data_IF_237348594403
#
_entry.id   IF_237348594403
#
_cell.length_a   1.000
_cell.length_b   1.000
_cell.length_c   1.000
_cell.angle_alpha   90.00
_cell.angle_beta   90.00
_cell.angle_gamma   90.00
#
_symmetry.space_group_name_H-M   'P 1'
#
loop_
_entity.id
_entity.type
_entity.pdbx_description
1 polymer ?
#
# COMPACT_ATOMS: atom_id res chain seq x y z
N UNK A 1 10.43 1.50 -10.80
CA UNK A 1 9.79 3.15 -10.60
C UNK A 1 11.26 3.87 -10.67
N UNK A 2 12.58 3.22 -10.47
CA UNK A 2 13.90 4.09 -10.94
C UNK A 2 14.27 4.45 -12.54
N UNK A 3 13.87 2.87 -13.36
CA UNK A 3 13.67 3.36 -14.60
C UNK A 3 12.65 4.27 -15.15
N UNK A 4 11.60 4.34 -14.33
CA UNK A 4 10.36 5.24 -15.40
C UNK A 4 11.29 6.83 -14.73
N UNK A 5 11.87 6.87 -13.90
CA UNK A 5 12.26 8.42 -13.78
C UNK A 5 13.04 8.26 -14.56
N UNK A 6 14.56 7.74 -14.97
CA UNK A 6 15.19 7.63 -16.37
C UNK A 6 13.82 8.75 -17.81
N UNK A 7 12.91 8.62 -17.64
CA UNK A 7 12.34 8.77 -19.07
C UNK A 7 11.73 10.07 -18.21
N UNK A 8 11.62 10.63 -17.36
CA UNK A 8 10.95 11.85 -17.33
C UNK A 8 11.42 12.82 -16.81
N UNK A 9 11.38 14.36 -17.49
CA UNK A 9 12.15 15.57 -17.32
C UNK A 9 12.08 16.14 -16.60
N UNK A 10 11.35 15.93 -15.48
CA UNK A 10 11.24 16.76 -14.38
C UNK A 10 10.38 15.33 -13.22
N UNK A 11 11.22 14.97 -12.59
CA UNK A 11 11.15 13.87 -11.70
C UNK A 11 10.36 13.82 -10.33
N UNK A 12 9.12 13.62 -9.83
CA UNK A 12 8.56 13.78 -8.24
C UNK A 12 8.98 13.34 -7.56
N UNK A 13 10.21 12.26 -7.70
CA UNK A 13 10.76 11.49 -6.34
C UNK A 13 12.37 10.95 -7.18
N UNK A 14 13.11 11.67 -6.11
CA UNK A 14 14.57 11.99 -6.09
C UNK A 14 15.22 10.73 -5.35
N UNK A 15 14.72 9.85 -4.89
CA UNK A 15 15.13 9.01 -4.33
C UNK A 15 14.21 7.63 -4.18
N UNK A 16 14.70 6.17 -4.65
CA UNK A 16 13.94 5.30 -4.39
C UNK A 16 14.67 4.08 -3.92
N UNK A 17 14.41 3.71 -2.60
CA UNK A 17 15.10 2.49 -1.46
C UNK A 17 14.10 1.50 -0.98
N UNK A 18 14.93 0.52 -0.90
CA UNK A 18 14.26 -0.81 -0.40
C UNK A 18 14.73 -0.21 1.00
N UNK A 19 13.94 -1.19 1.97
CA UNK A 19 13.88 -1.75 3.41
C UNK A 19 15.19 -2.15 3.58
N UNK A 20 16.09 -2.87 2.62
CA UNK A 20 17.10 -3.31 2.83
C UNK A 20 18.39 -2.41 2.72
N UNK A 21 18.32 -1.38 1.87
CA UNK A 21 18.94 -0.11 1.59
C UNK A 21 19.04 0.47 2.21
N UNK A 22 17.71 1.14 3.17
CA UNK A 22 17.77 1.84 3.95
C UNK A 22 18.30 1.25 5.30
N UNK A 23 18.17 0.01 5.77
CA UNK A 23 18.55 -0.51 6.66
C UNK A 23 20.33 -0.22 6.71
N UNK A 24 21.06 -0.61 5.30
CA UNK A 24 22.28 -0.50 4.96
C UNK A 24 22.33 1.01 5.01
N UNK A 25 22.12 2.20 5.19
CA UNK A 25 22.03 3.20 5.25
C UNK A 25 22.57 3.76 6.87
N UNK A 26 21.55 3.02 7.70
CA UNK A 26 21.69 3.36 8.62
C UNK A 26 22.80 2.56 9.33
N UNK A 27 23.20 1.67 9.06
CA UNK A 27 24.31 1.15 9.19
C UNK A 27 25.70 1.63 9.21
N UNK A 28 25.44 2.18 7.88
CA UNK A 28 27.02 3.03 7.31
C UNK A 28 26.51 4.24 8.42
N UNK A 29 25.81 4.68 9.12
CA UNK A 29 25.59 5.93 9.62
C UNK A 29 25.66 6.19 10.69
N UNK A 30 25.97 5.09 11.57
CA UNK A 30 26.11 4.05 12.92
C UNK A 30 25.00 5.07 13.50
N UNK A 31 23.72 4.79 12.85
CA UNK A 31 22.22 5.27 13.34
C UNK A 31 22.06 3.24 13.94
N UNK A 32 21.74 3.84 15.56
CA UNK A 32 21.14 2.35 15.91
C UNK A 32 19.62 2.91 16.29
N UNK A 33 18.89 2.41 15.33
CA UNK A 33 16.81 2.76 15.19
C UNK A 33 16.15 2.23 16.70
N UNK A 34 17.00 1.12 17.41
CA UNK A 34 16.52 0.46 18.37
C UNK A 34 16.60 1.44 19.63
N UNK A 35 17.87 2.23 19.36
CA UNK A 35 18.28 3.12 20.95
C UNK A 35 17.47 4.13 20.84
N UNK A 36 17.43 4.46 19.32
CA UNK A 36 16.55 5.96 19.59
C UNK A 36 15.24 6.24 20.28
N UNK A 37 15.52 7.28 20.99
CA UNK A 37 14.11 7.54 21.63
C UNK A 37 12.55 7.67 21.07
N UNK A 38 11.58 7.37 21.16
CA UNK A 38 10.31 7.82 19.92
C UNK A 38 9.99 9.10 20.52
N UNK A 39 9.77 9.65 19.29
CA UNK A 39 8.99 11.32 19.31
C UNK A 39 7.83 10.75 18.75
N UNK A 40 6.82 11.60 19.42
CA UNK A 40 5.39 11.57 18.69
C UNK A 40 5.47 12.72 17.69
N UNK A 41 4.60 12.19 16.00
CA UNK A 41 4.98 12.92 15.41
C UNK A 41 4.18 14.77 15.51
N UNK A 42 4.39 15.71 14.86
CA UNK A 42 3.49 16.52 14.92
C UNK A 42 1.98 17.03 14.54
N UNK A 43 2.02 15.66 13.60
CA UNK A 43 0.39 15.38 12.84
C UNK A 43 0.77 13.80 12.44
N UNK A 44 0.11 13.36 13.85
CA UNK A 44 -0.24 11.78 13.51
C UNK A 44 -0.84 11.51 12.58
N UNK A 45 -0.27 10.36 11.59
CA UNK A 45 -1.18 9.90 10.78
C UNK A 45 -1.79 8.95 11.53
N UNK A 46 -3.41 8.77 10.52
CA UNK A 46 -4.78 8.06 11.07
C UNK A 46 -4.41 6.67 11.00
N UNK A 47 -5.15 5.31 11.57
CA UNK A 47 -4.59 4.25 11.48
C UNK A 47 -4.44 3.22 10.12
N UNK A 48 -5.57 4.01 9.48
CA UNK A 48 -6.23 3.88 8.02
C UNK A 48 -4.96 4.18 7.04
N UNK A 49 -4.25 5.58 7.71
CA UNK A 49 -3.10 6.04 6.64
C UNK A 49 -1.80 5.22 7.08
N UNK A 50 -2.06 4.59 8.02
CA UNK A 50 -0.47 3.78 9.06
C UNK A 50 -0.84 2.29 8.39
N UNK A 51 -1.69 1.42 7.67
CA UNK A 51 -2.33 0.63 7.46
C UNK A 51 -2.70 0.46 5.65
N UNK A 52 -2.23 1.35 5.23
CA UNK A 52 -2.57 1.72 3.47
C UNK A 52 -1.60 0.46 2.88
N UNK A 53 -0.21 0.50 3.24
CA UNK A 53 0.64 -0.52 3.17
C UNK A 53 0.24 -2.14 2.61
N UNK A 54 -0.63 -2.20 3.96
CA UNK A 54 -0.81 -3.60 4.14
C UNK A 54 -2.25 -3.85 3.14
N UNK A 55 -2.51 -5.90 3.03
CA UNK A 55 -3.46 -6.02 2.16
C UNK A 55 -4.64 -5.65 3.03
N UNK A 56 -5.60 -4.98 1.86
CA UNK A 56 -7.17 -4.26 2.29
C UNK A 56 -7.08 -3.00 2.85
N UNK A 57 -5.66 -2.38 3.22
CA UNK A 57 -5.65 -1.44 3.69
C UNK A 57 -6.28 0.13 3.13
N UNK A 58 -6.08 -0.01 1.46
CA UNK A 58 -6.94 0.76 0.63
C UNK A 58 -7.91 0.85 0.74
N UNK A 59 -8.87 -0.19 0.61
CA UNK A 59 -9.82 -0.69 0.78
C UNK A 59 -10.72 -0.21 2.15
N UNK A 60 -10.30 -0.75 3.09
CA UNK A 60 -10.49 -0.27 4.57
C UNK A 60 -10.50 1.61 4.46
N UNK A 61 -9.62 1.91 4.46
CA UNK A 61 -9.26 3.86 4.39
C UNK A 61 -10.03 4.23 3.21
N UNK A 62 -10.93 3.94 2.37
CA UNK A 62 -11.85 4.03 1.23
C UNK A 62 -13.17 4.25 2.10
N UNK A 63 -13.22 3.26 2.88
CA UNK A 63 -14.80 3.16 3.31
C UNK A 63 -14.89 3.56 4.74
N UNK A 64 -13.72 4.11 5.49
CA UNK A 64 -13.71 4.94 6.67
C UNK A 64 -14.04 6.34 6.23
N UNK A 65 -13.24 6.53 5.21
CA UNK A 65 -13.27 8.18 4.46
C UNK A 65 -15.11 8.77 3.85
N UNK A 66 -15.60 7.32 3.05
CA UNK A 66 -16.91 7.37 3.04
C UNK A 66 -17.91 7.22 3.65
N UNK A 67 -17.49 6.82 5.24
CA UNK A 67 -18.14 6.53 6.34
C UNK A 67 -18.16 8.31 7.19
N UNK A 68 -17.34 8.61 7.44
CA UNK A 68 -16.88 9.90 7.74
C UNK A 68 -18.02 11.28 7.10
N UNK A 69 -17.88 11.32 5.84
CA UNK A 69 -19.06 12.22 5.05
C UNK A 69 -20.17 11.79 5.13
N UNK A 70 -21.16 12.91 5.37
CA UNK A 70 -22.18 12.83 5.52
C UNK A 70 -23.30 12.13 4.40
N UNK A 71 -23.95 10.97 4.79
CA UNK A 71 -24.50 10.09 3.87
C UNK A 71 -25.23 10.68 2.63
N UNK A 72 -24.50 10.46 1.15
CA UNK A 72 -25.28 11.20 0.29
C UNK A 72 -26.11 10.00 -0.05
N UNK A 73 -27.28 9.70 -0.44
CA UNK A 73 -28.12 8.15 -0.94
C UNK A 73 -28.28 7.94 -2.07
N UNK A 74 -27.42 9.34 -3.25
CA UNK A 74 -26.44 8.88 -4.62
C UNK A 74 -25.60 8.37 -4.56
N UNK A 75 -24.83 8.24 -3.90
CA UNK A 75 -23.06 7.68 -3.62
C UNK A 75 -23.85 6.25 -4.17
N UNK A 76 -22.64 5.76 -4.77
CA UNK A 76 -22.45 4.48 -5.28
C UNK A 76 -21.80 3.57 -3.62
N UNK A 77 -22.92 2.75 -3.13
CA UNK A 77 -22.11 1.74 -2.02
C UNK A 77 -21.13 1.13 -2.59
N UNK A 78 -19.79 0.81 -2.20
CA UNK A 78 -18.23 0.31 -2.12
C UNK A 78 -18.62 -1.43 -2.09
N UNK A 79 -18.81 -2.10 -2.77
CA UNK A 79 -18.19 -3.36 -2.60
C UNK A 79 -17.36 -3.90 -3.00
N UNK A 80 -16.28 -3.89 -2.15
CA UNK A 80 -15.14 -4.02 -1.95
C UNK A 80 -14.34 -5.32 -1.98
N UNK A 81 -13.48 -6.07 -2.89
CA UNK A 81 -12.79 -7.05 -2.27
C UNK A 81 -11.47 -6.76 -2.63
N UNK A 82 -10.32 -7.81 -2.38
CA UNK A 82 -9.73 -7.86 -2.42
C UNK A 82 -8.45 -9.00 -2.91
N UNK A 83 -7.10 -9.27 -3.68
CA UNK A 83 -6.52 -10.06 -4.21
C UNK A 83 -5.24 -9.55 -3.41
N UNK A 84 -4.79 -10.75 -2.59
CA UNK A 84 -3.66 -10.50 -1.80
C UNK A 84 -2.96 -12.01 -1.85
N UNK A 85 -1.45 -11.22 -2.78
CA UNK A 85 -0.87 -11.74 -3.62
C UNK A 85 -1.29 -12.27 -4.92
N UNK A 86 0.09 -12.02 -6.20
CA UNK A 86 -0.57 -12.46 -7.46
C UNK A 86 0.15 -13.87 -8.00
N UNK A 87 -0.64 -14.78 -7.41
CA UNK A 87 -0.49 -16.08 -8.67
C UNK A 87 -1.06 -16.56 -9.23
N UNK A 88 -1.30 -17.83 -9.90
CA UNK A 88 -1.79 -18.07 -11.54
C UNK A 88 -3.38 -17.90 -11.05
N UNK A 89 -3.98 -18.21 -9.36
CA UNK A 89 -5.23 -18.38 -9.63
C UNK A 89 -5.80 -17.09 -9.23
N UNK A 90 -4.91 -15.81 -8.52
CA UNK A 90 -5.19 -14.15 -8.47
C UNK A 90 -5.40 -13.80 -9.96
N UNK A 91 -4.18 -13.96 -10.55
CA UNK A 91 -4.75 -13.59 -12.36
C UNK A 91 -5.82 -13.86 -12.61
N UNK A 92 -6.47 -15.34 -12.83
CA UNK A 92 -7.32 -15.70 -13.61
C UNK A 92 -8.51 -15.07 -12.69
N UNK A 93 -8.82 -15.11 -11.40
CA UNK A 93 -9.48 -13.81 -10.16
C UNK A 93 -9.96 -12.71 -11.11
N UNK A 94 -8.66 -11.97 -11.67
CA UNK A 94 -8.76 -10.78 -12.13
C UNK A 94 -9.49 -10.65 -13.54
N UNK A 95 -8.96 -11.48 -14.25
CA UNK A 95 -9.64 -12.03 -15.57
C UNK A 95 -10.97 -12.41 -15.55
N UNK A 96 -11.75 -13.00 -14.57
CA UNK A 96 -13.10 -12.63 -14.42
C UNK A 96 -13.60 -11.20 -13.50
N UNK A 97 -12.99 -10.84 -12.85
CA UNK A 97 -13.46 -9.45 -12.76
C UNK A 97 -13.70 -8.28 -13.96
N UNK A 98 -12.35 -8.73 -14.72
CA UNK A 98 -12.43 -7.61 -15.95
C UNK A 98 -13.74 -7.78 -16.80
N UNK A 99 -13.92 -9.56 -16.87
CA UNK A 99 -15.34 -9.70 -17.56
C UNK A 99 -16.61 -9.88 -16.60
N UNK A 100 -16.52 -8.92 -15.81
CA UNK A 100 -17.81 -8.70 -15.02
C UNK A 100 -18.69 -10.17 -14.50
N UNK A 101 -17.77 -10.98 -14.46
CA UNK A 101 -18.31 -12.17 -13.45
C UNK A 101 -18.31 -12.71 -12.00
N UNK A 102 -17.58 -11.79 -11.51
CA UNK A 102 -17.65 -11.71 -9.77
C UNK A 102 -17.90 -10.82 -9.51
N UNK A 103 -18.81 -10.88 -8.23
CA UNK A 103 -19.54 -9.52 -7.55
C UNK A 103 -18.27 -8.69 -7.05
N UNK A 104 -18.88 -7.54 -6.92
CA UNK A 104 -17.63 -6.29 -6.63
C UNK A 104 -17.42 -5.56 -7.88
N UNK A 105 -17.72 -3.76 -7.02
CA UNK A 105 -17.45 -3.00 -7.40
C UNK A 105 -16.41 -2.17 -7.64
N UNK A 106 -15.02 -2.66 -6.72
CA UNK A 106 -13.71 -2.16 -6.57
C UNK A 106 -13.01 -3.04 -5.98
N UNK A 107 -11.89 -3.24 -6.38
CA UNK A 107 -10.93 -4.63 -6.21
C UNK A 107 -9.46 -4.08 -5.98
N UNK A 108 -9.28 -4.16 -4.89
CA UNK A 108 -7.86 -3.44 -4.19
C UNK A 108 -6.75 -5.52 -5.13
N UNK A 109 -5.98 -4.74 -5.45
CA UNK A 109 -4.42 -5.96 -5.77
C UNK A 109 -3.35 -5.50 -4.87
N UNK A 110 -3.01 -6.44 -3.91
CA UNK A 110 -1.76 -6.62 -3.75
C UNK A 110 -0.80 -8.39 -4.85
N UNK A 111 0.18 -7.28 -5.09
CA UNK A 111 1.21 -8.22 -5.78
C UNK A 111 1.77 -9.24 -4.97
N UNK A 112 2.42 -8.91 -3.55
CA UNK A 112 3.12 -9.57 -2.37
C UNK A 112 1.81 -9.72 -1.49
N UNK A 113 1.67 -10.80 -1.30
CA UNK A 113 1.07 -11.47 0.47
C UNK A 113 1.44 -10.94 1.33
N UNK A 114 0.23 -10.31 2.05
CA UNK A 114 0.24 -9.16 3.44
C UNK A 114 0.63 -7.51 2.47
N UNK A 115 0.55 -6.95 1.13
CA UNK A 115 0.34 -6.04 1.16
C UNK A 115 2.03 -5.69 0.59
N UNK A 116 2.49 -4.46 0.68
CA UNK A 116 3.87 -3.65 0.57
C UNK A 116 4.56 -3.82 1.33
N UNK A 117 4.23 -4.26 2.85
CA UNK A 117 4.92 -4.22 3.81
C UNK A 117 5.79 -5.82 4.00
N UNK A 118 4.74 -6.73 3.65
CA UNK A 118 5.37 -8.66 3.13
C UNK A 118 6.16 -8.59 1.51
N UNK A 119 6.44 -7.26 1.03
CA UNK A 119 7.25 -7.34 -0.22
C UNK A 119 8.46 -7.93 0.11
N UNK A 120 9.28 -7.89 -1.40
CA UNK A 120 10.31 -8.15 -1.34
C UNK A 120 11.22 -7.15 -0.82
N UNK A 121 12.43 -7.35 -0.43
CA UNK A 121 13.35 -6.77 0.74
C UNK A 121 12.73 -6.22 1.58
N UNK A 122 11.37 -6.52 1.96
CA UNK A 122 11.43 -6.43 3.55
C UNK A 122 12.05 -7.31 4.81
N UNK A 123 12.27 -6.43 5.93
CA UNK A 123 13.02 -7.07 6.67
C UNK A 123 12.34 -7.58 7.99
N UNK A 124 11.06 -7.47 7.74
CA UNK A 124 10.05 -8.17 8.83
C UNK A 124 9.33 -8.58 7.91
N UNK A 125 9.18 -10.35 8.47
CA UNK A 125 8.22 -10.98 7.82
C UNK A 125 7.26 -12.43 9.01
#
# INVERSE_FOLDING_TARGET
IAKRREAQSDPNTDFVMTFEELGALFAALEIDVISLNAEPLAEPATSFARNFAHSCGVTEAILEEMSEESPDPKRPKIDGKFINGLDRKSVNMLKMYAKGKLPGNFVEVMACTGGCVGGPCSLTR
#
